data_IF_664068850858
#
_entry.id   IF_664068850858
#
_cell.length_a   1.000
_cell.length_b   1.000
_cell.length_c   1.000
_cell.angle_alpha   90.00
_cell.angle_beta   90.00
_cell.angle_gamma   90.00
#
_symmetry.space_group_name_H-M   'P 1'
#
loop_
_entity.id
_entity.type
_entity.pdbx_description
1 polymer ?
#
# COMPACT_ATOMS: atom_id res chain seq x y z
N UNK A 1 5.30 15.36 -5.95
CA UNK A 1 5.63 17.01 -5.92
C UNK A 1 4.91 17.71 -5.03
N UNK A 2 3.85 17.26 -4.08
CA UNK A 2 3.07 18.14 -2.86
C UNK A 2 3.71 18.17 -2.08
N UNK A 3 4.76 16.36 -1.93
CA UNK A 3 5.05 16.11 -0.46
C UNK A 3 4.88 17.25 0.80
N UNK A 4 6.21 17.49 0.64
CA UNK A 4 6.55 18.72 1.75
C UNK A 4 5.76 20.08 2.19
N UNK A 5 4.66 20.24 1.05
CA UNK A 5 3.54 20.95 1.46
C UNK A 5 2.35 20.28 2.31
N UNK A 6 2.47 19.03 1.81
CA UNK A 6 1.27 18.80 2.56
C UNK A 6 1.81 18.35 3.98
N UNK A 7 3.29 17.57 4.25
CA UNK A 7 3.81 17.55 5.76
C UNK A 7 3.68 18.72 6.55
N UNK A 8 3.92 20.24 5.82
CA UNK A 8 3.75 21.01 6.20
C UNK A 8 2.57 21.34 7.01
N UNK A 9 1.50 21.06 5.90
CA UNK A 9 0.19 21.64 6.44
C UNK A 9 -0.38 20.64 7.48
N UNK A 10 -0.13 19.85 7.61
CA UNK A 10 -0.76 18.23 7.64
C UNK A 10 -0.63 17.48 8.37
N UNK A 11 1.20 17.39 8.65
CA UNK A 11 1.75 16.45 9.20
C UNK A 11 1.23 16.10 10.68
N UNK A 12 0.79 17.39 11.55
CA UNK A 12 0.55 17.23 13.11
C UNK A 12 -1.19 16.60 12.86
N UNK A 13 -1.82 16.58 11.97
CA UNK A 13 -2.87 16.24 11.81
C UNK A 13 -3.65 14.66 11.72
N UNK A 14 -3.88 14.23 13.21
CA UNK A 14 -4.63 13.00 12.95
C UNK A 14 -4.72 11.77 12.07
N UNK A 15 -5.07 12.58 11.09
CA UNK A 15 -5.05 11.86 9.82
C UNK A 15 -4.55 11.70 8.40
N UNK A 16 -2.71 12.01 8.90
CA UNK A 16 -2.08 12.01 8.15
C UNK A 16 -1.54 10.67 7.33
N UNK A 17 -1.49 10.03 8.54
CA UNK A 17 -1.50 8.46 8.24
C UNK A 17 -1.90 8.02 7.07
N UNK A 18 -3.63 8.62 6.96
CA UNK A 18 -4.17 8.35 5.63
C UNK A 18 -3.15 8.29 4.65
N UNK A 19 -2.77 9.06 4.30
CA UNK A 19 -2.24 9.13 2.95
C UNK A 19 -1.14 8.06 2.68
N UNK A 20 -0.40 7.16 3.82
CA UNK A 20 -0.17 6.23 3.37
C UNK A 20 -0.71 4.95 3.23
N UNK A 21 -2.19 4.81 4.47
CA UNK A 21 -2.88 3.84 4.50
C UNK A 21 -4.01 3.20 3.41
N UNK A 22 -4.42 4.34 2.54
CA UNK A 22 -5.48 4.48 1.45
C UNK A 22 -4.84 3.71 0.60
N UNK A 23 -3.57 4.46 0.42
CA UNK A 23 -2.94 3.80 -1.13
C UNK A 23 -2.70 2.14 -0.62
N UNK A 24 -2.10 1.98 0.30
CA UNK A 24 -1.73 0.66 0.58
C UNK A 24 -2.89 -0.35 0.90
N UNK A 25 -4.31 0.26 1.08
CA UNK A 25 -5.38 -0.71 0.87
C UNK A 25 -5.94 -1.22 -0.12
N UNK A 26 -5.36 -0.02 -1.19
CA UNK A 26 -5.85 -0.07 -2.40
C UNK A 26 -5.11 -0.97 -3.49
N UNK A 27 -3.70 -1.24 -3.53
CA UNK A 27 -2.53 -1.85 -4.12
C UNK A 27 -2.63 -2.43 -4.33
N UNK A 28 -2.30 -3.65 -5.80
CA UNK A 28 -2.53 -5.30 -5.74
C UNK A 28 -1.87 -5.85 -6.83
N UNK A 29 -0.70 -5.11 -7.22
CA UNK A 29 0.15 -4.96 -8.36
C UNK A 29 1.96 -4.85 -8.25
N UNK A 30 2.39 -5.70 -8.76
CA UNK A 30 4.23 -5.80 -8.45
C UNK A 30 4.43 -3.77 -8.77
N UNK A 31 4.00 -3.45 -10.00
CA UNK A 31 4.06 -1.95 -10.20
C UNK A 31 4.09 -0.89 -9.02
N UNK A 32 2.36 -0.89 -8.73
CA UNK A 32 2.18 -0.24 -7.14
C UNK A 32 2.69 -0.52 -6.26
N UNK A 33 3.38 -1.23 -6.03
CA UNK A 33 4.58 -1.79 -5.07
C UNK A 33 5.95 -1.40 -4.59
N UNK A 34 6.12 -1.12 -5.94
CA UNK A 34 7.69 -0.51 -6.32
C UNK A 34 7.34 0.97 -6.55
N UNK A 35 6.03 1.44 -7.06
CA UNK A 35 6.13 2.80 -7.04
C UNK A 35 5.80 3.34 -5.26
N UNK A 36 4.80 2.50 -4.67
CA UNK A 36 4.73 2.55 -2.96
C UNK A 36 6.16 3.14 -2.27
N UNK A 37 6.85 1.78 -2.51
CA UNK A 37 8.15 1.79 -1.51
C UNK A 37 9.43 3.06 -2.43
N UNK A 38 9.12 3.43 -3.60
CA UNK A 38 10.14 4.14 -4.43
C UNK A 38 9.89 5.57 -3.38
N UNK A 39 8.57 5.79 -3.26
CA UNK A 39 8.24 7.45 -3.05
C UNK A 39 8.07 7.05 -1.07
N UNK A 40 7.57 6.05 -0.31
CA UNK A 40 7.09 5.88 1.13
C UNK A 40 8.79 5.83 1.20
N UNK A 41 9.62 5.18 1.02
CA UNK A 41 11.00 4.11 2.28
C UNK A 41 11.41 5.49 2.23
N UNK A 42 11.69 6.67 1.43
CA UNK A 42 12.64 7.78 1.88
C UNK A 42 12.19 8.57 3.25
N UNK A 43 10.98 8.19 3.72
CA UNK A 43 10.11 8.76 4.86
C UNK A 43 9.87 7.99 5.81
N UNK A 44 10.89 6.69 6.06
CA UNK A 44 10.61 5.86 7.05
C UNK A 44 11.10 6.16 8.63
N UNK A 45 11.59 7.98 8.46
CA UNK A 45 12.34 8.16 10.23
C UNK A 45 11.25 9.64 10.24
N UNK A 46 10.09 9.54 9.55
CA UNK A 46 9.01 10.05 10.12
C UNK A 46 8.49 9.26 11.15
N UNK A 47 8.22 9.71 11.98
CA UNK A 47 8.02 8.59 13.41
C UNK A 47 5.93 8.42 13.71
N UNK A 48 5.61 9.86 12.45
CA UNK A 48 4.13 9.51 12.36
C UNK A 48 3.38 8.66 11.43
N UNK A 49 4.20 8.53 10.64
CA UNK A 49 4.03 7.13 9.21
C UNK A 49 4.56 6.31 9.33
N UNK A 50 6.08 5.96 9.86
CA UNK A 50 7.04 4.68 9.93
C UNK A 50 6.26 3.44 9.88
N UNK A 51 6.10 3.31 10.95
CA UNK A 51 4.55 2.14 11.04
C UNK A 51 3.97 1.78 9.65
N UNK A 52 3.06 2.72 9.50
CA UNK A 52 1.88 2.61 8.38
C UNK A 52 2.70 2.40 7.23
N UNK A 53 4.09 2.52 7.18
CA UNK A 53 4.72 2.55 5.72
C UNK A 53 5.00 1.32 5.49
N UNK A 54 6.10 0.23 6.66
CA UNK A 54 5.85 -0.78 6.94
C UNK A 54 4.92 -2.05 6.91
N UNK A 55 3.91 -1.62 7.31
CA UNK A 55 2.47 -2.53 7.35
C UNK A 55 2.00 -2.21 6.08
N UNK A 56 1.72 -0.96 5.23
CA UNK A 56 1.74 -0.87 4.30
C UNK A 56 2.53 -1.98 2.92
N UNK A 57 3.83 -2.07 3.11
CA UNK A 57 4.67 -2.52 2.40
C UNK A 57 4.18 -4.24 2.31
N UNK A 58 3.94 -4.61 3.57
CA UNK A 58 4.02 -6.13 3.79
C UNK A 58 2.01 -6.29 3.43
N UNK A 59 1.12 -6.01 3.81
CA UNK A 59 -0.18 -5.86 2.96
C UNK A 59 -0.17 -6.23 1.67
N UNK A 60 0.55 -4.83 0.94
CA UNK A 60 0.58 -5.04 -0.44
C UNK A 60 1.16 -6.26 -1.09
N UNK A 61 2.40 -6.76 -0.60
CA UNK A 61 3.07 -7.49 -0.97
C UNK A 61 2.41 -8.85 -0.75
N UNK A 62 1.97 -8.93 0.66
CA UNK A 62 1.05 -10.58 0.75
C UNK A 62 -0.46 -10.45 0.07
N UNK A 63 -0.53 -9.67 -0.64
CA UNK A 63 -2.21 -9.45 -1.48
C UNK A 63 -1.93 -9.21 -2.60
N UNK A 64 -0.50 -9.31 -3.50
CA UNK A 64 -0.47 -9.81 -4.58
C UNK A 64 0.09 -11.21 -4.29
N UNK A 65 1.21 -11.89 -3.53
CA UNK A 65 1.04 -13.68 -3.39
C UNK A 65 0.20 -14.08 -3.13
N UNK A 66 -1.17 -13.52 -1.97
CA UNK A 66 -2.25 -14.23 -2.23
C UNK A 66 -3.15 -14.55 -3.65
N UNK A 67 -2.78 -13.39 -4.53
CA UNK A 67 -3.42 -13.05 -5.81
C UNK A 67 -2.74 -14.07 -6.95
N UNK A 68 -1.64 -14.00 -7.13
CA UNK A 68 -0.76 -15.18 -7.53
C UNK A 68 -0.54 -16.32 -7.55
N UNK A 69 -1.08 -16.58 -5.97
CA UNK A 69 -0.92 -18.04 -5.47
C UNK A 69 -2.51 -18.91 -5.90
N UNK A 70 -3.56 -18.45 -5.95
CA UNK A 70 -5.11 -18.07 -5.80
C UNK A 70 -5.83 -17.88 -7.25
N UNK A 71 -4.92 -17.01 -8.15
CA UNK A 71 -6.15 -17.40 -9.13
C UNK A 71 -6.08 -18.41 -9.83
N UNK A 72 -5.53 -19.02 -9.92
CA UNK A 72 -6.15 -20.32 -10.89
C UNK A 72 -7.15 -21.07 -10.67
N UNK A 73 -7.09 -21.22 -9.11
CA UNK A 73 -8.23 -22.03 -8.51
C UNK A 73 -9.68 -20.64 -8.23
N UNK A 74 -9.66 -20.06 -8.19
CA UNK A 74 -10.44 -18.82 -8.55
C UNK A 74 -11.17 -18.62 -9.95
N UNK A 75 -10.71 -19.08 -10.91
CA UNK A 75 -10.51 -18.98 -12.12
C UNK A 75 -11.44 -20.22 -12.10
N UNK A 76 -11.03 -21.18 -12.14
CA UNK A 76 -12.12 -22.69 -12.01
C UNK A 76 -13.07 -22.91 -11.23
N UNK A 77 -12.85 -22.22 -10.14
CA UNK A 77 -14.17 -22.45 -9.43
C UNK A 77 -15.50 -21.09 -10.11
N UNK A 78 -14.89 -20.10 -10.79
CA UNK A 78 -16.32 -19.47 -11.33
C UNK A 78 -16.72 -19.82 -12.27
N UNK A 79 -15.35 -20.65 -13.47
CA UNK A 79 -16.64 -21.11 -14.71
C UNK A 79 -17.30 -22.79 -14.25
N UNK A 80 -16.89 -23.40 -13.37
CA UNK A 80 -17.64 -24.44 -12.62
C UNK A 80 -18.95 -24.07 -11.98
N UNK A 81 -19.36 -22.77 -11.89
CA UNK A 81 -20.63 -22.52 -11.32
C UNK A 81 -21.11 -22.01 -12.25
N UNK A 82 -21.24 -21.59 -14.01
CA UNK A 82 -21.74 -21.80 -15.01
C UNK A 82 -22.22 -22.45 -15.17
#
# INVERSE_FOLDING_TARGET
ENWDWIKKALGGDMSFDKFVIYPANCFKTRERLNEYKAFFEPQLDDMAISRNIKMGIKEIAARIDLIEREKAAVEAAILATK
#
